data_IF_600851392499
#
_entry.id   IF_600851392499
#
_cell.length_a   1.000
_cell.length_b   1.000
_cell.length_c   1.000
_cell.angle_alpha   90.00
_cell.angle_beta   90.00
_cell.angle_gamma   90.00
#
_symmetry.space_group_name_H-M   'P 1'
#
loop_
_entity.id
_entity.type
_entity.pdbx_description
1 polymer ?
#
# COMPACT_ATOMS: atom_id res chain seq x y z
N UNK A 1 -32.13 18.85 32.14
CA UNK A 1 -31.05 18.11 31.54
C UNK A 1 -30.21 18.82 32.91
N UNK A 2 -29.57 17.84 33.43
CA UNK A 2 -28.63 18.46 35.03
C UNK A 2 -27.70 18.85 33.97
N UNK A 3 -26.45 19.39 35.17
CA UNK A 3 -25.18 19.43 34.67
C UNK A 3 -24.43 18.51 34.53
N UNK A 4 -24.91 17.12 35.30
CA UNK A 4 -24.09 15.72 35.15
C UNK A 4 -24.13 14.84 34.29
N UNK A 5 -25.33 14.63 34.03
CA UNK A 5 -26.04 14.43 32.43
C UNK A 5 -25.23 14.77 31.21
N UNK A 6 -25.40 16.16 31.09
CA UNK A 6 -24.12 16.79 29.92
C UNK A 6 -22.72 16.64 30.25
N UNK A 7 -21.91 16.73 31.38
CA UNK A 7 -21.20 15.80 31.45
C UNK A 7 -20.62 14.54 31.01
N UNK A 8 -21.60 13.68 31.31
CA UNK A 8 -21.62 12.18 31.07
C UNK A 8 -21.55 11.74 29.90
N UNK A 9 -22.71 12.52 29.18
CA UNK A 9 -22.41 12.55 27.32
C UNK A 9 -21.57 13.19 26.91
N UNK A 10 -21.00 14.24 27.38
CA UNK A 10 -19.39 14.82 26.90
C UNK A 10 -18.34 13.52 27.14
N UNK A 11 -18.37 13.25 27.84
CA UNK A 11 -17.33 11.98 28.42
C UNK A 11 -17.10 10.81 27.22
N UNK A 12 -19.21 10.07 27.35
CA UNK A 12 -19.13 9.43 26.02
C UNK A 12 -18.31 9.52 24.81
N UNK A 13 -18.87 10.71 24.37
CA UNK A 13 -18.27 10.98 23.30
C UNK A 13 -16.63 11.36 22.71
N UNK A 14 -16.16 12.02 23.82
CA UNK A 14 -14.66 11.63 23.89
C UNK A 14 -13.87 10.31 23.50
N UNK A 15 -14.95 9.47 23.89
CA UNK A 15 -13.97 8.35 24.50
C UNK A 15 -14.23 7.54 22.90
N UNK A 16 -15.18 7.68 21.95
CA UNK A 16 -15.96 7.24 20.73
C UNK A 16 -14.78 7.10 19.65
N UNK A 17 -13.26 7.71 19.77
CA UNK A 17 -12.69 8.17 18.53
C UNK A 17 -11.57 7.07 18.48
N UNK A 18 -11.46 5.93 19.68
CA UNK A 18 -10.56 4.86 19.02
C UNK A 18 -10.63 3.91 18.90
N UNK A 19 -12.07 3.90 17.93
CA UNK A 19 -12.44 2.45 17.08
C UNK A 19 -12.45 2.14 15.75
N UNK A 20 -11.67 3.31 14.94
CA UNK A 20 -11.57 3.72 13.97
C UNK A 20 -10.37 3.17 13.32
N UNK A 21 -9.17 2.92 14.11
CA UNK A 21 -7.96 2.23 13.45
C UNK A 21 -7.44 0.80 13.26
N UNK A 22 -8.55 0.00 13.54
CA UNK A 22 -7.96 -1.66 13.83
C UNK A 22 -8.37 -2.25 12.13
N UNK A 23 -8.99 -1.42 11.55
CA UNK A 23 -8.69 -2.24 10.14
C UNK A 23 -7.53 -1.72 9.22
N UNK A 24 -7.20 -1.06 9.80
CA UNK A 24 -5.52 0.09 9.06
C UNK A 24 -4.08 -0.64 9.48
N UNK A 25 -4.41 -1.66 10.00
CA UNK A 25 -2.86 -2.59 10.47
C UNK A 25 -2.97 -4.13 10.72
N UNK A 26 -1.47 -4.61 10.41
CA UNK A 26 -1.69 -6.10 9.95
C UNK A 26 -0.47 -6.42 10.90
N UNK A 27 -0.81 -7.68 11.88
CA UNK A 27 0.10 -8.27 12.40
C UNK A 27 1.56 -8.80 12.24
N UNK A 28 2.81 -8.20 12.21
CA UNK A 28 3.72 -9.10 11.78
C UNK A 28 4.73 -9.20 12.63
N UNK A 29 5.22 -10.54 13.14
CA UNK A 29 6.31 -10.27 13.89
C UNK A 29 6.34 -9.96 15.44
N UNK A 30 4.87 -9.82 16.12
CA UNK A 30 3.69 -9.19 17.41
C UNK A 30 4.27 -7.62 17.09
N UNK A 31 4.53 -7.57 16.16
CA UNK A 31 4.19 -5.81 15.58
C UNK A 31 3.02 -5.37 14.78
N UNK A 32 2.68 -4.11 15.20
CA UNK A 32 1.58 -3.76 14.16
C UNK A 32 1.95 -3.25 13.09
N UNK A 33 1.75 -3.20 11.86
CA UNK A 33 2.16 -2.58 10.68
C UNK A 33 1.17 -1.78 10.11
N UNK A 34 1.27 -0.74 10.15
CA UNK A 34 0.23 0.47 9.40
C UNK A 34 0.01 -0.18 8.19
N UNK A 35 -0.61 0.13 7.32
CA UNK A 35 -1.37 0.01 5.92
C UNK A 35 -0.91 1.55 5.44
N UNK A 36 -2.04 2.05 6.42
CA UNK A 36 -2.36 3.46 6.02
C UNK A 36 -0.45 4.38 5.76
N UNK A 37 0.57 4.06 6.76
CA UNK A 37 1.68 4.82 6.73
C UNK A 37 2.51 4.44 5.13
N UNK A 38 2.29 2.77 4.46
CA UNK A 38 2.73 1.87 3.60
C UNK A 38 1.96 2.19 2.01
N UNK A 39 0.71 3.22 2.00
CA UNK A 39 0.11 3.54 0.68
C UNK A 39 1.28 4.12 -0.01
N UNK A 40 2.24 5.79 0.31
CA UNK A 40 3.09 6.20 -0.71
C UNK A 40 3.88 5.02 -1.25
N UNK A 41 3.79 5.37 -2.30
CA UNK A 41 4.27 4.75 -3.49
C UNK A 41 6.12 4.76 -3.15
N UNK A 42 6.72 4.01 -3.70
CA UNK A 42 8.35 3.95 -3.77
C UNK A 42 8.53 3.98 -5.45
N UNK A 43 8.92 5.38 -5.83
CA UNK A 43 9.39 5.47 -7.09
C UNK A 43 10.91 5.60 -7.22
N UNK A 44 11.17 5.46 -8.63
CA UNK A 44 12.66 5.64 -8.96
C UNK A 44 12.48 6.57 -10.72
N UNK A 45 13.91 7.23 -10.65
CA UNK A 45 14.34 7.73 -11.95
C UNK A 45 14.43 6.60 -13.39
N UNK A 46 14.04 7.14 -14.73
CA UNK A 46 14.03 6.47 -15.70
C UNK A 46 15.97 5.95 -15.70
N UNK A 47 16.19 4.23 -16.00
CA UNK A 47 17.66 4.34 -16.35
C UNK A 47 17.87 3.89 -18.25
N UNK A 48 18.60 4.93 -18.72
CA UNK A 48 18.73 4.78 -19.65
C UNK A 48 19.67 3.31 -20.50
N UNK A 49 20.57 2.57 -19.54
CA UNK A 49 20.93 1.81 -19.84
C UNK A 49 20.17 0.11 -19.95
N UNK A 50 19.07 0.34 -18.78
CA UNK A 50 18.11 -0.79 -18.47
C UNK A 50 17.05 -0.36 -20.08
N UNK A 51 16.85 1.01 -20.11
CA UNK A 51 15.93 1.22 -21.53
C UNK A 51 16.06 0.56 -22.83
N UNK A 52 17.47 0.97 -23.12
CA UNK A 52 18.25 0.47 -24.22
C UNK A 52 18.25 -1.74 -24.58
N UNK A 53 18.64 -1.86 -23.31
CA UNK A 53 18.48 -3.44 -23.47
C UNK A 53 17.02 -3.62 -24.11
N UNK A 54 15.95 -3.35 -23.70
CA UNK A 54 14.81 -3.65 -24.67
C UNK A 54 14.74 -3.70 -26.07
N UNK A 55 14.15 -4.75 -26.11
CA UNK A 55 14.51 -5.01 -28.02
C UNK A 55 13.47 -4.26 -28.64
N UNK A 56 14.14 -3.61 -29.96
CA UNK A 56 13.14 -3.07 -30.91
C UNK A 56 11.88 -3.63 -31.07
N UNK A 57 10.82 -2.49 -30.95
CA UNK A 57 9.87 -3.65 -31.16
C UNK A 57 9.08 -4.65 -30.23
N UNK A 58 9.90 -4.14 -29.11
CA UNK A 58 8.96 -5.12 -27.86
C UNK A 58 7.76 -4.29 -27.94
N UNK A 59 6.74 -5.87 -27.67
CA UNK A 59 5.43 -5.16 -27.44
C UNK A 59 5.45 -6.07 -26.03
N UNK A 60 4.88 -5.29 -24.84
CA UNK A 60 4.55 -5.56 -23.81
C UNK A 60 3.04 -5.75 -23.63
N UNK A 61 2.36 -6.79 -22.60
CA UNK A 61 0.74 -7.43 -23.12
C UNK A 61 0.32 -6.62 -22.63
N UNK A 62 0.20 -5.29 -22.06
CA UNK A 62 -0.34 -4.03 -21.76
C UNK A 62 0.17 -3.07 -22.12
N UNK A 63 0.11 -2.32 -23.34
CA UNK A 63 1.15 -1.46 -23.96
C UNK A 63 1.05 0.43 -23.06
N UNK A 64 2.86 0.30 -22.98
CA UNK A 64 2.98 0.82 -21.83
C UNK A 64 2.97 0.42 -20.58
N UNK A 65 3.15 -0.39 -20.10
CA UNK A 65 3.22 -0.86 -18.41
C UNK A 65 3.90 -2.01 -18.73
N UNK A 66 4.74 -2.49 -17.51
CA UNK A 66 5.33 -3.53 -16.99
C UNK A 66 4.45 -4.63 -16.20
N UNK A 67 3.69 -5.45 -17.00
CA UNK A 67 2.82 -6.96 -16.23
C UNK A 67 3.90 -7.43 -15.53
N UNK A 68 3.66 -7.29 -14.10
CA UNK A 68 4.41 -8.67 -13.02
C UNK A 68 3.87 -9.06 -12.64
N UNK A 69 3.55 -10.65 -12.23
CA UNK A 69 2.90 -11.60 -11.73
C UNK A 69 3.01 -11.53 -10.14
N UNK A 70 2.45 -11.37 -9.24
CA UNK A 70 2.62 -11.71 -7.59
C UNK A 70 2.09 -13.02 -7.45
N UNK A 71 2.85 -13.54 -6.66
CA UNK A 71 1.83 -15.14 -5.52
C UNK A 71 0.74 -14.35 -4.83
N UNK A 72 0.11 -15.19 -4.75
CA UNK A 72 -1.62 -14.36 -3.63
C UNK A 72 -0.88 -14.75 -2.19
N UNK A 73 0.16 -14.83 -1.65
CA UNK A 73 0.84 -15.10 -0.65
C UNK A 73 0.74 -13.74 0.74
N UNK A 74 -0.66 -13.68 0.73
CA UNK A 74 -1.30 -12.39 1.17
C UNK A 74 -0.53 -11.90 2.58
N UNK A 75 0.99 -12.10 2.88
CA UNK A 75 1.14 -11.42 4.42
C UNK A 75 1.84 -10.06 3.66
N UNK A 76 2.20 -9.68 4.88
CA UNK A 76 3.17 -8.30 4.76
C UNK A 76 4.53 -9.67 5.35
N UNK A 77 5.80 -8.96 4.81
CA UNK A 77 5.95 -7.75 4.14
C UNK A 77 6.29 -7.78 2.92
N UNK A 78 5.73 -8.55 2.16
CA UNK A 78 5.78 -9.23 0.77
C UNK A 78 4.43 -8.74 0.38
N UNK A 79 3.49 -9.24 -0.04
CA UNK A 79 2.21 -8.63 -0.15
C UNK A 79 1.17 -8.37 0.29
N UNK A 80 0.52 -7.32 0.70
CA UNK A 80 -1.03 -7.16 1.33
C UNK A 80 -2.13 -6.54 0.66
N UNK A 81 -3.25 -6.67 0.33
CA UNK A 81 -4.23 -5.32 0.19
C UNK A 81 -4.35 -4.78 0.83
N UNK A 82 -4.80 -2.88 0.12
CA UNK A 82 -5.01 -1.68 1.00
C UNK A 82 -6.08 -1.76 1.76
N UNK A 83 -6.90 -1.23 2.18
CA UNK A 83 -7.79 -1.07 2.73
C UNK A 83 -9.13 -0.77 1.82
N UNK A 84 -8.72 -0.62 0.82
CA UNK A 84 -9.77 -0.16 -0.46
C UNK A 84 -10.03 -1.94 -0.78
N UNK A 85 -9.29 -2.83 -0.73
CA UNK A 85 -9.15 -4.19 -0.49
C UNK A 85 -9.08 -4.47 -2.11
N UNK A 86 -8.24 -3.39 -3.05
CA UNK A 86 -7.86 -3.78 -4.95
C UNK A 86 -6.76 -2.92 -4.69
N UNK A 87 -5.78 -2.27 -3.97
CA UNK A 87 -4.45 -1.86 -4.45
C UNK A 87 -3.67 -2.64 -3.28
N UNK A 88 -2.50 -3.20 -4.21
CA UNK A 88 -1.66 -4.02 -3.30
C UNK A 88 -0.30 -2.83 -2.81
N UNK A 89 -0.39 -4.00 -1.66
CA UNK A 89 1.26 -2.59 -0.68
C UNK A 89 1.99 -3.94 -0.83
N UNK A 90 3.18 -3.78 -0.56
CA UNK A 90 4.40 -4.32 0.21
C UNK A 90 5.72 -4.31 -0.93
N UNK A 91 7.21 -5.18 -0.22
CA UNK A 91 7.85 -4.98 -0.85
C UNK A 91 8.23 -5.45 -2.69
N UNK A 92 6.95 -7.04 -2.88
CA UNK A 92 6.67 -7.22 -4.22
C UNK A 92 6.44 -6.52 -5.18
N UNK A 93 5.56 -5.68 -4.82
CA UNK A 93 4.65 -4.61 -5.44
C UNK A 93 5.64 -2.84 -5.80
N UNK A 94 6.26 -3.07 -4.75
CA UNK A 94 7.45 -1.60 -4.99
C UNK A 94 9.00 -2.02 -5.75
N UNK A 95 9.06 -3.65 -5.22
CA UNK A 95 10.14 -3.49 -6.30
C UNK A 95 9.49 -3.77 -8.23
N UNK A 96 8.41 -4.24 -8.41
CA UNK A 96 7.83 -4.17 -9.88
C UNK A 96 7.42 -2.68 -10.32
N UNK A 97 7.07 -1.72 -9.14
CA UNK A 97 7.18 -0.56 -9.63
C UNK A 97 8.10 0.52 -9.59
N UNK A 98 9.62 -0.08 -9.20
CA UNK A 98 10.58 0.63 -9.36
C UNK A 98 11.47 -0.38 -10.45
N UNK A 99 11.11 -1.26 -10.82
CA UNK A 99 11.68 -1.51 -12.32
C UNK A 99 10.89 -1.38 -13.39
N UNK A 100 9.54 -1.10 -13.31
CA UNK A 100 8.40 -0.22 -14.28
C UNK A 100 9.29 1.25 -14.40
N UNK A 101 9.46 2.10 -13.40
CA UNK A 101 9.79 3.64 -13.56
C UNK A 101 11.21 3.45 -14.40
N UNK A 102 12.26 2.65 -14.02
CA UNK A 102 13.58 2.40 -14.66
C UNK A 102 13.51 2.46 -16.18
N UNK A 103 12.59 1.37 -16.04
CA UNK A 103 12.20 1.15 -17.60
C UNK A 103 11.14 2.43 -18.60
N UNK A 104 11.11 3.31 -17.62
CA UNK A 104 10.13 4.28 -18.05
C UNK A 104 8.41 3.64 -18.41
N UNK A 105 8.33 2.75 -17.93
CA UNK A 105 7.06 2.74 -18.22
C UNK A 105 5.57 2.55 -17.46
#
# INVERSE_FOLDING_TARGET
>A
MNKTSRLIALLILAASSHALAEDTSVSYNGQRVSLEANKAPINTVKNPEAIAQLPAGHHFVVPGSFTVAVAALNSPPLTVFSDDNKTLLGSEVDIARLVADSLGL
#
